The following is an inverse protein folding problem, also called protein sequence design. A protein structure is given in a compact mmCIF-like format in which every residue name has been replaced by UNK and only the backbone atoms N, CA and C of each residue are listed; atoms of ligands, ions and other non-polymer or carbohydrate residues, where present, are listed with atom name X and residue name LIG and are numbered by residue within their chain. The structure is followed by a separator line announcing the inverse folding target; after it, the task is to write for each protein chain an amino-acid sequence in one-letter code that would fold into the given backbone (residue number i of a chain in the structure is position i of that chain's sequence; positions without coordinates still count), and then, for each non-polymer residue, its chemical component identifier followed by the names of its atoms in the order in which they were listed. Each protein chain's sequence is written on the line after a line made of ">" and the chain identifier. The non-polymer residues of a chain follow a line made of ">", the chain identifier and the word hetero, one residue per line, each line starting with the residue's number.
data_IF_491617478223
#
_entry.id   IF_491617478223
#
_cell.length_a   1.000
_cell.length_b   1.000
_cell.length_c   1.000
_cell.angle_alpha   90.00
_cell.angle_beta   90.00
_cell.angle_gamma   90.00
#
_symmetry.space_group_name_H-M   'P 1'
#
loop_
_entity.id
_entity.type
_entity.pdbx_description
1 polymer ?
#
# COMPACT_ATOMS: atom_id res chain seq x y z
N UNK A 1 -28.53 -6.61 -25.13
CA UNK A 1 -26.98 -6.35 -25.19
C UNK A 1 -26.57 -7.25 -24.12
N UNK A 2 -25.79 -7.95 -23.83
CA UNK A 2 -25.36 -9.06 -23.29
C UNK A 2 -23.90 -8.39 -22.24
N UNK A 3 -24.26 -8.13 -21.07
CA UNK A 3 -23.26 -7.48 -20.26
C UNK A 3 -21.66 -8.52 -20.10
N UNK A 4 -21.21 -8.55 -20.86
CA UNK A 4 -20.18 -9.14 -20.84
C UNK A 4 -19.50 -8.68 -19.36
N UNK A 5 -20.02 -9.85 -18.57
CA UNK A 5 -19.01 -9.85 -17.17
C UNK A 5 -17.87 -10.15 -17.36
N UNK A 6 -17.17 -9.09 -17.32
CA UNK A 6 -15.53 -9.29 -17.06
C UNK A 6 -15.15 -9.77 -15.66
N UNK A 7 -14.80 -10.97 -15.99
CA UNK A 7 -13.94 -11.67 -14.30
C UNK A 7 -12.97 -11.05 -14.37
N UNK A 8 -12.56 -10.68 -13.01
CA UNK A 8 -11.59 -10.02 -12.24
C UNK A 8 -10.62 -11.12 -11.40
N UNK A 9 -9.92 -11.33 -11.59
CA UNK A 9 -8.91 -12.31 -10.28
C UNK A 9 -7.93 -11.55 -9.81
N UNK A 10 -8.01 -11.65 -8.34
CA UNK A 10 -7.11 -11.04 -7.30
C UNK A 10 -6.27 -12.23 -7.15
N UNK A 11 -4.71 -12.03 -7.58
CA UNK A 11 -3.88 -13.17 -7.66
C UNK A 11 -2.85 -12.24 -6.79
N UNK A 12 -1.88 -12.70 -6.19
CA UNK A 12 -0.33 -12.72 -5.90
C UNK A 12 0.19 -12.13 -6.95
N UNK A 13 0.68 -10.74 -6.70
CA UNK A 13 1.89 -10.58 -7.59
C UNK A 13 3.30 -11.26 -8.26
N UNK A 14 3.44 -11.76 -8.95
CA UNK A 14 4.72 -12.49 -9.34
C UNK A 14 5.74 -11.69 -9.84
N UNK A 15 6.79 -12.15 -10.37
CA UNK A 15 7.93 -11.76 -11.49
C UNK A 15 7.45 -11.32 -12.32
N UNK A 16 6.35 -12.44 -13.12
CA UNK A 16 6.01 -12.19 -14.99
C UNK A 16 5.27 -10.54 -14.66
N UNK A 17 4.61 -10.40 -13.21
CA UNK A 17 3.51 -9.52 -13.52
C UNK A 17 4.61 -7.62 -13.46
N UNK A 18 5.77 -7.64 -13.35
CA UNK A 18 6.73 -6.50 -12.86
C UNK A 18 5.96 -5.62 -13.97
N UNK A 19 6.59 -6.08 -15.26
CA UNK A 19 6.18 -4.43 -16.07
C UNK A 19 5.16 -4.12 -16.30
N UNK A 20 4.05 -5.02 -16.70
CA UNK A 20 2.56 -4.75 -16.24
C UNK A 20 2.15 -3.70 -15.35
N UNK A 21 2.46 -4.11 -13.83
CA UNK A 21 2.28 -3.68 -12.66
C UNK A 21 2.93 -2.11 -12.92
N UNK A 22 4.37 -1.79 -13.32
CA UNK A 22 5.33 -0.62 -13.55
C UNK A 22 4.65 0.05 -14.50
N UNK A 23 3.47 -0.59 -15.82
CA UNK A 23 2.73 0.90 -16.81
C UNK A 23 1.55 0.99 -16.33
N UNK A 24 1.06 0.18 -15.61
CA UNK A 24 -0.40 0.48 -14.58
C UNK A 24 -0.10 1.76 -13.59
N UNK A 25 1.08 1.97 -13.07
CA UNK A 25 1.63 2.50 -11.82
C UNK A 25 2.27 4.37 -12.99
N UNK A 26 2.85 3.95 -14.15
CA UNK A 26 3.18 5.26 -14.69
C UNK A 26 1.86 6.19 -15.44
N UNK A 27 0.83 5.00 -16.25
CA UNK A 27 -0.32 5.19 -15.88
C UNK A 27 -1.24 5.37 -15.45
N UNK A 28 -1.32 5.72 -13.97
CA UNK A 28 -2.06 6.51 -13.14
C UNK A 28 -1.55 7.03 -12.34
N UNK A 29 -0.26 7.49 -12.19
CA UNK A 29 0.33 8.32 -11.50
C UNK A 29 1.18 9.48 -11.84
N UNK A 30 1.71 8.66 -12.96
CA UNK A 30 2.38 9.59 -13.86
C UNK A 30 4.13 9.76 -13.81
N UNK A 31 5.63 9.86 -14.56
CA UNK A 31 6.92 9.70 -13.95
C UNK A 31 6.91 10.34 -12.39
N UNK A 32 6.34 11.14 -12.52
CA UNK A 32 6.27 12.09 -11.00
C UNK A 32 6.35 11.72 -9.66
N UNK A 33 5.96 10.05 -9.64
CA UNK A 33 5.64 9.47 -8.55
C UNK A 33 6.61 9.25 -8.03
N UNK A 34 7.96 8.93 -9.05
CA UNK A 34 9.32 8.49 -8.04
C UNK A 34 10.27 9.64 -7.52
N UNK A 35 9.35 10.94 -7.47
CA UNK A 35 9.56 12.21 -6.12
C UNK A 35 8.91 11.72 -5.05
N UNK A 36 7.99 10.98 -5.08
CA UNK A 36 7.06 11.26 -3.70
C UNK A 36 8.05 10.62 -2.28
N UNK A 37 7.89 11.17 -1.25
CA UNK A 37 8.47 10.36 0.18
C UNK A 37 8.58 9.32 0.59
N UNK A 38 7.26 8.40 0.09
CA UNK A 38 6.90 6.97 0.10
C UNK A 38 7.66 6.54 -1.12
N UNK A 39 8.27 6.91 -1.87
CA UNK A 39 8.84 6.10 -2.92
C UNK A 39 10.44 6.24 -2.80
N UNK A 40 11.06 7.21 -1.83
CA UNK A 40 12.25 7.00 -1.54
C UNK A 40 12.56 5.58 -0.08
N UNK A 41 11.24 5.94 0.59
CA UNK A 41 10.85 4.89 1.56
C UNK A 41 11.57 3.52 0.76
N UNK A 42 10.42 3.05 0.12
CA UNK A 42 10.77 2.38 -0.94
C UNK A 42 11.71 1.29 -1.73
N UNK A 43 12.49 2.40 -2.13
CA UNK A 43 13.99 1.92 -2.94
C UNK A 43 14.82 1.02 -1.90
N UNK A 44 14.74 1.49 -0.53
CA UNK A 44 15.38 0.62 0.33
C UNK A 44 15.04 -0.71 1.26
N UNK A 45 13.63 -0.51 1.43
CA UNK A 45 12.73 -1.51 1.77
C UNK A 45 12.33 -2.99 0.54
N UNK A 46 12.63 -3.91 1.88
CA UNK A 46 12.16 -5.36 0.60
C UNK A 46 10.37 -5.19 0.55
N UNK A 47 9.90 -5.64 -0.33
CA UNK A 47 8.98 -5.50 -0.77
C UNK A 47 8.12 -7.16 -0.23
N UNK A 48 6.83 -7.26 0.23
CA UNK A 48 6.65 -8.48 1.28
C UNK A 48 5.62 -9.06 -0.02
N UNK A 49 6.49 -9.84 -0.73
CA UNK A 49 5.32 -10.74 -1.55
C UNK A 49 4.10 -11.31 -1.16
N UNK A 50 4.32 -11.88 -0.36
CA UNK A 50 2.70 -12.59 -0.16
C UNK A 50 2.01 -11.72 0.43
N UNK A 51 1.79 -10.05 0.45
CA UNK A 51 0.81 -8.99 0.97
C UNK A 51 0.84 -8.15 -0.48
N UNK A 52 1.39 -8.79 -1.93
CA UNK A 52 1.44 -7.87 -2.69
C UNK A 52 0.47 -8.60 -3.98
N UNK A 53 -0.46 -7.70 -4.46
CA UNK A 53 -1.40 -8.21 -5.12
C UNK A 53 -1.63 -7.69 -6.68
N UNK A 54 -2.11 -8.43 -7.40
CA UNK A 54 -2.77 -8.17 -8.41
C UNK A 54 -4.43 -8.14 -9.15
N UNK A 55 -5.35 -7.53 -9.66
CA UNK A 55 -6.03 -7.77 -9.97
C UNK A 55 -5.85 -8.31 -11.82
N UNK A 56 -6.31 -9.16 -12.19
CA UNK A 56 -6.62 -9.29 -13.71
C UNK A 56 -7.56 -9.38 -14.18
N UNK A 57 -7.87 -8.95 -15.79
CA UNK A 57 -8.81 -9.27 -16.61
C UNK A 57 -8.91 -10.09 -17.43
N UNK A 58 -10.36 -10.69 -18.01
CA UNK A 58 -10.68 -11.38 -19.19
C UNK A 58 -9.22 -11.67 -20.02
N UNK A 59 -8.30 -11.01 -20.96
CA UNK A 59 -6.80 -10.83 -20.99
C UNK A 59 -5.93 -11.15 -20.61
N UNK A 60 -6.06 -11.54 -19.13
CA UNK A 60 -4.95 -11.52 -18.20
C UNK A 60 -4.17 -10.01 -18.04
N UNK A 61 -4.69 -9.07 -18.43
CA UNK A 61 -3.60 -7.80 -18.28
C UNK A 61 -4.58 -7.53 -16.95
N UNK A 62 -3.12 -6.55 -16.10
CA UNK A 62 -2.93 -6.30 -14.83
C UNK A 62 -3.62 -4.85 -14.84
N UNK A 63 -4.82 -4.94 -14.29
CA UNK A 63 -5.92 -3.37 -13.91
C UNK A 63 -5.77 -3.24 -12.40
N UNK A 64 -5.17 -3.90 -11.61
CA UNK A 64 -4.95 -3.42 -10.58
C UNK A 64 -3.96 -3.74 -9.95
N UNK A 65 -3.64 -2.96 -9.05
CA UNK A 65 -2.32 -3.34 -7.70
C UNK A 65 -1.96 -2.51 -6.69
N UNK A 66 -1.50 -3.63 -5.98
CA UNK A 66 -1.08 -3.24 -4.50
C UNK A 66 0.13 -3.70 -4.18
N UNK A 67 1.31 -2.86 -3.23
CA UNK A 67 2.60 -3.50 -2.20
C UNK A 67 1.93 -2.99 -1.71
N UNK A 68 3.30 -4.01 -0.33
CA UNK A 68 3.19 -3.80 0.84
C UNK A 68 5.20 -4.04 0.99
N UNK A 69 5.75 -2.86 1.51
CA UNK A 69 6.93 -3.62 2.20
C UNK A 69 7.47 -3.07 3.66
N UNK A 70 8.35 -3.83 3.75
CA UNK A 70 8.73 -4.46 4.91
C UNK A 70 9.56 -2.98 5.46
N UNK A 71 9.06 -2.12 6.52
CA UNK A 71 9.28 -1.09 7.32
C UNK A 71 9.40 -1.17 9.08
N UNK A 72 10.29 -0.19 9.52
CA UNK A 72 10.32 -0.29 10.81
C UNK A 72 10.59 1.08 11.38
N UNK A 73 10.05 1.72 12.90
CA UNK A 73 10.59 2.62 13.46
C UNK A 73 12.16 2.52 13.71
N UNK A 74 12.86 3.42 13.68
CA UNK A 74 14.23 3.31 13.76
C UNK A 74 14.45 2.98 15.28
N UNK A 75 13.62 3.41 16.42
CA UNK A 75 13.58 3.48 18.13
C UNK A 75 12.84 1.94 18.59
N UNK A 76 12.34 1.10 17.51
CA UNK A 76 11.56 -0.06 17.80
C UNK A 76 12.17 -1.57 16.76
N UNK A 77 11.54 -2.19 17.45
CA UNK A 77 11.62 -3.60 16.77
C UNK A 77 10.54 -4.02 15.84
N UNK A 78 9.30 -3.49 16.26
CA UNK A 78 8.09 -3.77 15.89
C UNK A 78 7.97 -3.86 14.34
N UNK A 79 7.12 -5.25 13.56
CA UNK A 79 7.10 -5.46 12.67
C UNK A 79 5.88 -4.23 11.71
N UNK A 80 5.97 -3.19 10.69
CA UNK A 80 5.59 -2.51 10.11
C UNK A 80 5.66 -2.58 8.79
N UNK A 81 4.44 -2.29 8.06
CA UNK A 81 4.40 -2.24 6.64
C UNK A 81 3.69 -1.06 6.31
N UNK A 82 4.59 -0.40 4.98
CA UNK A 82 4.30 0.63 4.09
C UNK A 82 3.21 0.07 3.15
N UNK A 83 2.04 0.66 3.34
CA UNK A 83 1.14 0.33 1.69
C UNK A 83 1.43 1.26 0.58
N UNK A 84 1.44 0.51 -0.49
CA UNK A 84 1.12 1.57 -1.19
C UNK A 84 2.25 0.82 -2.29
N UNK A 85 2.46 1.65 -3.65
CA UNK A 85 1.67 2.15 -4.44
C UNK A 85 0.35 1.23 -4.72
N UNK A 86 -0.54 1.69 -4.61
CA UNK A 86 -2.18 1.65 -4.61
C UNK A 86 -2.45 1.66 -6.48
N UNK A 87 -3.03 1.01 -7.17
CA UNK A 87 -3.28 1.75 -8.19
C UNK A 87 -4.44 0.67 -9.04
N UNK A 88 -5.49 1.78 -9.42
CA UNK A 88 -6.00 0.45 -10.41
C UNK A 88 -6.64 1.71 -11.90
N UNK A 89 -6.57 0.59 -12.87
CA UNK A 89 -6.67 1.00 -14.32
C UNK A 89 -8.16 2.33 -14.40
N UNK A 90 -7.65 2.92 -14.89
CA UNK A 90 -8.66 4.12 -15.38
C UNK A 90 -10.48 3.40 -15.54
N UNK A 91 -10.46 2.56 -16.67
CA UNK A 91 -11.82 2.44 -17.13
C UNK A 91 -12.31 1.53 -15.60
N UNK A 92 -11.64 0.70 -14.74
CA UNK A 92 -12.09 -0.21 -13.48
C UNK A 92 -12.22 0.89 -12.57
N UNK A 93 -11.84 2.31 -12.39
CA UNK A 93 -12.45 2.94 -11.29
C UNK A 93 -13.56 3.32 -10.88
N UNK A 94 -14.23 3.23 -9.29
CA UNK A 94 -15.19 3.06 -9.05
C UNK A 94 -16.12 1.53 -8.87
N UNK A 95 -15.21 0.68 -9.74
CA UNK A 95 -15.80 -0.78 -9.48
C UNK A 95 -15.58 -1.50 -7.92
N UNK A 96 -14.90 -1.02 -7.16
CA UNK A 96 -14.30 -1.07 -5.72
C UNK A 96 -13.15 -1.94 -6.04
N UNK A 97 -12.23 -2.15 -6.91
CA UNK A 97 -11.65 -2.73 -7.47
C UNK A 97 -10.15 -2.18 -6.02
N UNK A 98 -9.92 -0.79 -5.42
CA UNK A 98 -8.98 -0.46 -5.28
C UNK A 98 -9.50 -0.79 -3.24
N UNK A 99 -10.77 -0.92 -3.30
CA UNK A 99 -11.31 -1.43 -1.90
C UNK A 99 -11.09 -2.75 -1.34
N UNK A 100 -11.55 -3.46 -2.35
CA UNK A 100 -10.75 -4.79 -2.33
C UNK A 100 -9.40 -5.15 -2.22
N UNK A 101 -8.59 -4.88 -3.09
CA UNK A 101 -7.12 -4.65 -2.76
C UNK A 101 -6.68 -4.70 -1.48
N UNK A 102 -7.33 -3.42 -0.91
CA UNK A 102 -6.92 -2.53 0.60
C UNK A 102 -7.36 -3.50 1.40
N UNK A 103 -8.42 -4.14 1.60
CA UNK A 103 -9.06 -5.16 2.64
C UNK A 103 -8.68 -6.45 2.17
N UNK A 104 -8.14 -7.01 1.46
CA UNK A 104 -7.70 -8.23 1.16
C UNK A 104 -5.77 -8.09 1.88
N UNK A 105 -5.29 -6.94 1.17
CA UNK A 105 -4.16 -6.74 2.08
C UNK A 105 -4.17 -6.52 3.59
N UNK A 106 -4.84 -6.13 4.59
CA UNK A 106 -4.81 -5.57 5.54
C UNK A 106 -5.51 -6.58 6.94
N UNK A 107 -6.33 -7.59 5.78
CA UNK A 107 -6.93 -8.94 6.09
C UNK A 107 -5.36 -10.10 6.32
N UNK A 108 -4.68 -10.04 5.47
CA UNK A 108 -3.60 -10.45 5.28
C UNK A 108 -2.26 -10.32 6.04
N UNK A 109 -2.16 -9.63 6.78
CA UNK A 109 -1.12 -8.92 7.10
C UNK A 109 -1.76 -9.12 8.84
N UNK A 110 -3.07 -9.10 8.77
CA UNK A 110 -3.10 -9.67 10.10
C UNK A 110 -2.79 -11.17 10.37
N UNK A 111 -3.40 -11.69 9.50
CA UNK A 111 -2.79 -13.52 9.66
C UNK A 111 -1.46 -13.53 9.88
N UNK A 112 -0.80 -12.52 9.00
CA UNK A 112 0.83 -12.76 8.75
C UNK A 112 1.78 -12.42 9.68
N UNK A 113 0.58 -11.74 10.91
CA UNK A 113 1.35 -11.18 12.83
C UNK A 113 1.91 -9.64 12.11
N UNK A 114 1.51 -8.89 11.79
CA UNK A 114 1.82 -8.14 11.47
C UNK A 114 1.67 -7.03 12.67
N UNK A 115 2.26 -5.70 13.13
CA UNK A 115 1.62 -5.16 13.92
C UNK A 115 0.80 -4.03 13.35
N UNK A 116 1.34 -3.15 12.77
CA UNK A 116 0.70 -1.70 12.00
C UNK A 116 1.11 -1.80 10.40
N UNK A 117 0.50 -0.89 10.12
CA UNK A 117 0.30 -0.26 8.53
C UNK A 117 0.67 1.02 8.65
N UNK A 118 1.67 1.61 7.96
CA UNK A 118 1.35 2.99 7.41
C UNK A 118 1.43 3.75 6.23
N UNK A 119 0.64 4.58 5.68
CA UNK A 119 0.70 4.99 4.02
C UNK A 119 0.93 6.55 3.65
N UNK A 120 1.01 7.04 2.77
CA UNK A 120 1.22 8.25 2.58
C UNK A 120 -0.81 8.49 1.31
N UNK A 121 -1.47 8.98 2.14
CA UNK A 121 -2.70 9.34 0.93
C UNK A 121 -3.83 9.92 1.74
N UNK A 122 -4.64 10.16 1.33
CA UNK A 122 -5.87 10.76 1.29
C UNK A 122 -6.56 10.55 2.45
N UNK A 123 -6.70 10.92 3.42
CA UNK A 123 -7.73 10.83 4.63
C UNK A 123 -9.60 10.27 4.61
N UNK A 124 -10.16 10.79 3.95
CA UNK A 124 -11.12 10.97 3.13
C UNK A 124 -11.31 9.64 1.89
N UNK A 125 -10.02 8.65 1.53
CA UNK A 125 -10.44 7.47 0.76
C UNK A 125 -9.72 6.29 1.92
N UNK A 126 -9.10 6.82 2.55
CA UNK A 126 -8.42 5.67 3.96
C UNK A 126 -8.95 5.31 5.03
N UNK A 127 -10.00 6.31 5.38
CA UNK A 127 -10.74 6.22 7.12
C UNK A 127 -11.87 5.56 6.54
N UNK A 128 -12.14 5.14 6.00
CA UNK A 128 -13.17 3.66 5.64
C UNK A 128 -12.21 2.54 5.83
N UNK A 129 -10.91 2.48 5.90
CA UNK A 129 -10.24 1.62 6.51
C UNK A 129 -9.62 1.02 7.91
N UNK A 130 -10.05 2.08 8.64
CA UNK A 130 -9.33 2.29 9.73
C UNK A 130 -7.88 3.64 9.53
N UNK A 131 -7.46 3.77 8.38
CA UNK A 131 -6.32 4.35 8.68
C UNK A 131 -7.12 5.98 9.27
N UNK A 132 -5.92 6.78 10.22
CA UNK A 132 -6.03 8.12 10.23
C UNK A 132 -4.80 8.77 10.87
N UNK A 133 -4.93 10.14 11.21
CA UNK A 133 -3.70 10.18 11.59
C UNK A 133 -3.10 10.52 13.16
N UNK A 134 -3.66 9.89 13.89
CA UNK A 134 -3.73 10.01 15.16
C UNK A 134 -2.32 9.29 15.60
N UNK A 135 -2.42 8.19 15.12
CA UNK A 135 -1.63 7.26 15.59
C UNK A 135 -0.16 7.30 14.74
N UNK A 136 0.05 8.23 13.94
CA UNK A 136 1.32 8.98 13.14
C UNK A 136 1.79 10.28 13.46
N UNK A 137 1.31 10.86 14.51
CA UNK A 137 1.61 12.20 15.16
C UNK A 137 3.14 12.56 15.79
N UNK A 138 3.55 11.50 15.86
CA UNK A 138 5.40 11.07 16.37
C UNK A 138 6.29 10.76 15.64
N UNK A 139 5.44 10.39 14.34
CA UNK A 139 6.25 9.43 13.24
C UNK A 139 6.23 10.61 12.15
N UNK A 140 7.78 10.06 11.31
CA UNK A 140 8.13 10.77 10.23
C UNK A 140 8.53 9.93 9.43
N UNK A 141 8.98 10.23 8.14
CA UNK A 141 8.66 9.47 6.98
C UNK A 141 10.38 9.59 6.59
N UNK A 142 11.40 11.00 7.51
CA UNK A 142 12.51 10.96 7.53
C UNK A 142 12.80 12.33 6.59
N UNK A 143 14.50 12.87 6.73
CA UNK A 143 14.53 14.18 6.75
C UNK A 143 14.26 14.75 5.95
N UNK A 144 13.08 16.07 6.88
CA UNK A 144 12.50 16.92 6.22
C UNK A 144 11.11 16.98 4.57
N UNK A 145 10.61 15.15 4.98
CA UNK A 145 10.01 15.06 3.87
C UNK A 145 8.34 15.40 4.55
N UNK A 146 7.67 15.62 3.44
CA UNK A 146 5.77 15.92 3.96
C UNK A 146 5.17 15.30 4.75
N UNK A 147 4.87 15.05 6.18
CA UNK A 147 4.04 13.97 6.39
C UNK A 147 2.74 14.12 6.86
N UNK A 148 2.26 15.56 6.17
CA UNK A 148 0.99 16.03 6.24
C UNK A 148 -0.25 14.73 5.75
N UNK A 149 0.46 14.18 5.32
CA UNK A 149 -0.45 12.89 4.27
C UNK A 149 -0.19 11.14 5.04
N UNK A 150 0.82 11.12 6.00
CA UNK A 150 0.72 10.20 6.76
C UNK A 150 -0.24 9.59 7.60
N UNK A 151 -0.52 8.46 6.95
CA UNK A 151 -2.04 7.46 8.01
C UNK A 151 -1.25 6.68 8.60
N UNK A 152 -1.48 5.65 9.71
CA UNK A 152 -1.39 5.10 10.28
C UNK A 152 -2.79 3.90 10.71
N UNK A 153 -2.38 2.36 10.93
CA UNK A 153 -3.34 1.58 11.36
C UNK A 153 -2.66 0.34 12.35
N UNK A 154 -3.13 0.72 13.45
CA UNK A 154 -2.59 -0.16 14.28
C UNK A 154 -3.70 -2.11 13.78
N UNK A 155 -3.13 -3.06 13.31
CA UNK A 155 -3.40 -3.88 13.73
C UNK A 155 -3.81 -5.19 14.16
N UNK A 156 -2.39 -5.86 15.14
CA UNK A 156 -2.51 -6.52 16.36
C UNK A 156 -2.55 -5.56 17.50
N UNK A 157 -1.94 -4.68 17.86
CA UNK A 157 -1.73 -4.29 19.14
C UNK A 157 -1.76 -2.79 18.73
N UNK A 158 -2.02 -1.81 20.17
CA UNK A 158 -2.07 -0.22 19.57
C UNK A 158 -0.64 0.10 20.09
N UNK A 159 0.37 -0.38 18.71
CA UNK A 159 1.96 0.24 18.83
C UNK A 159 2.15 1.77 18.49
N UNK A 160 1.50 1.89 17.17
CA UNK A 160 1.42 3.47 16.44
C UNK A 160 1.17 4.32 17.71
N UNK A 161 0.54 4.30 18.67
CA UNK A 161 -0.53 5.56 19.36
C UNK A 161 0.44 6.01 20.76
N UNK A 162 1.35 7.13 20.82
CA UNK A 162 2.37 7.68 21.58
C UNK A 162 3.78 7.05 20.76
N UNK A 163 4.01 6.06 20.19
CA UNK A 163 5.46 6.06 19.07
C UNK A 163 6.26 6.72 18.79
N UNK A 164 6.97 7.29 18.57
CA UNK A 164 8.10 8.32 18.26
C UNK A 164 9.03 7.59 17.62
N UNK A 165 9.47 8.42 16.22
CA UNK A 165 10.72 7.93 15.32
C UNK A 165 10.76 8.19 14.13
N UNK A 166 11.35 7.42 13.53
CA UNK A 166 11.89 8.02 12.14
C UNK A 166 11.26 6.68 10.95
N UNK A 167 10.51 6.35 10.23
CA UNK A 167 10.52 5.37 9.40
C UNK A 167 11.25 4.87 8.30
N UNK A 168 12.03 3.83 9.07
CA UNK A 168 13.04 2.96 7.77
C UNK A 168 12.98 2.09 7.43
N UNK A 169 13.66 0.93 6.47
CA UNK A 169 13.65 0.14 6.07
C UNK A 169 13.87 -0.97 7.32
N UNK A 170 13.33 -2.10 6.61
CA UNK A 170 13.65 -3.18 7.92
C UNK A 170 14.32 -4.01 7.05
N UNK A 171 15.65 -5.09 7.57
CA UNK A 171 16.31 -5.88 6.99
C UNK A 171 15.81 -6.70 7.34
#
# INVERSE_FOLDING_TARGET
>A
MKSSHNNLWLLLETKNDHIEVVRLLDLVFAPRRKLLSSYQLRNSANKVNNLSYVIKDNSNEVVGSIRFWNIRLDSHTSKGLLLGPLAVHPIYQSEGLGEKLVLNGIEQAYFDNWNWIVLVGDLSYYSKFGFSKNPTRGISIGNGLDNSRLLGLDINDSFLEGAIGSLIEAS
#
